data_IF_744213877252
#
_entry.id   IF_744213877252
#
_cell.length_a   1.000
_cell.length_b   1.000
_cell.length_c   1.000
_cell.angle_alpha   90.00
_cell.angle_beta   90.00
_cell.angle_gamma   90.00
#
_symmetry.space_group_name_H-M   'P 1'
#
loop_
_entity.id
_entity.type
_entity.pdbx_description
1 polymer ?
#
# COMPACT_ATOMS: atom_id res chain seq x y z
N UNK A 1 -13.76 -16.30 -15.11
CA UNK A 1 -14.54 -15.21 -14.67
C UNK A 1 -15.40 -14.87 -15.17
N UNK A 2 -16.95 -14.38 -15.17
CA UNK A 2 -17.39 -13.74 -16.30
C UNK A 2 -17.81 -12.23 -15.71
N UNK A 3 -17.44 -11.57 -15.87
CA UNK A 3 -17.19 -10.00 -15.89
C UNK A 3 -17.88 -9.31 -15.78
N UNK A 4 -19.25 -9.76 -16.74
CA UNK A 4 -20.71 -8.83 -17.09
C UNK A 4 -21.71 -9.15 -15.91
N UNK A 5 -21.22 -10.73 -14.78
CA UNK A 5 -22.44 -10.78 -14.10
C UNK A 5 -21.41 -10.86 -12.53
N UNK A 6 -20.68 -9.77 -12.66
CA UNK A 6 -19.45 -10.03 -11.73
C UNK A 6 -19.47 -8.28 -11.08
N UNK A 7 -19.44 -7.99 -9.99
CA UNK A 7 -19.31 -6.68 -9.29
C UNK A 7 -17.60 -6.48 -9.55
N UNK A 8 -17.13 -4.77 -9.80
CA UNK A 8 -15.43 -4.67 -9.52
C UNK A 8 -15.76 -4.47 -8.38
N UNK A 9 -14.42 -4.41 -7.96
CA UNK A 9 -13.62 -4.61 -6.34
C UNK A 9 -12.04 -4.13 -6.20
N UNK A 10 -12.37 -2.89 -6.01
CA UNK A 10 -10.61 -2.45 -5.46
C UNK A 10 -10.93 -1.72 -4.39
N UNK A 11 -9.72 -2.73 -3.43
CA UNK A 11 -9.48 -3.08 -2.30
C UNK A 11 -8.38 -1.43 -1.55
N UNK A 12 -7.99 -0.93 -2.40
CA UNK A 12 -7.56 0.53 -2.08
C UNK A 12 -8.11 1.57 -2.12
N UNK A 13 -9.62 1.28 -2.73
CA UNK A 13 -10.62 2.67 -3.22
C UNK A 13 -11.26 3.38 -1.75
N UNK A 14 -10.89 2.60 -0.19
CA UNK A 14 -11.44 3.62 0.88
C UNK A 14 -10.30 3.24 2.13
N UNK A 15 -9.31 3.19 1.67
CA UNK A 15 -8.20 2.95 2.58
C UNK A 15 -7.49 3.86 2.21
N UNK A 16 -7.19 5.16 3.34
CA UNK A 16 -6.77 6.08 3.39
C UNK A 16 -5.49 6.61 4.57
N UNK A 17 -5.83 5.18 5.55
CA UNK A 17 -4.60 5.69 6.78
C UNK A 17 -3.90 4.22 6.80
N UNK A 18 -2.57 4.90 7.11
CA UNK A 18 -1.33 4.15 7.24
C UNK A 18 -1.59 2.52 7.77
N UNK A 19 -2.59 2.63 8.73
CA UNK A 19 -2.78 1.05 9.52
C UNK A 19 -3.87 -0.16 8.60
N UNK A 20 -4.79 0.26 7.99
CA UNK A 20 -5.69 0.25 7.04
C UNK A 20 -4.77 -0.74 5.75
N UNK A 21 -3.90 0.74 5.19
CA UNK A 21 -3.08 -0.25 3.84
C UNK A 21 -2.19 -0.88 4.40
N UNK A 22 -1.41 -1.27 5.87
CA UNK A 22 -0.35 -1.35 6.11
C UNK A 22 -1.04 -3.59 6.64
N UNK A 23 -2.23 -3.18 6.93
CA UNK A 23 -3.41 -4.54 7.27
C UNK A 23 -3.25 -5.22 5.51
N UNK A 24 -3.72 -4.08 4.88
CA UNK A 24 -4.39 -5.02 3.18
C UNK A 24 -2.90 -5.46 2.37
N UNK A 25 -1.60 -4.81 2.34
CA UNK A 25 -0.77 -5.05 2.01
C UNK A 25 -0.39 -6.57 2.85
N UNK A 26 -0.03 -6.32 4.53
CA UNK A 26 0.01 -7.44 5.08
C UNK A 26 -0.90 -9.25 4.54
N UNK A 27 -2.24 -8.79 4.27
CA UNK A 27 -3.04 -9.46 3.84
C UNK A 27 -2.69 -10.08 2.11
N UNK A 28 -2.03 -9.51 1.33
CA UNK A 28 -1.49 -10.20 0.22
C UNK A 28 0.01 -10.70 0.28
N UNK A 29 0.92 -10.25 1.17
CA UNK A 29 2.00 -11.16 1.38
C UNK A 29 1.63 -12.68 2.52
N UNK A 30 0.26 -12.44 3.43
CA UNK A 30 0.17 -13.66 4.16
C UNK A 30 -0.57 -14.88 3.45
N UNK A 31 -1.43 -14.18 2.15
CA UNK A 31 -1.74 -15.50 1.07
C UNK A 31 -0.63 -15.80 0.46
N UNK A 32 0.62 -14.98 0.13
CA UNK A 32 0.95 -15.67 -0.95
C UNK A 32 1.90 -16.39 -0.35
N UNK A 33 2.16 -16.16 1.18
CA UNK A 33 2.91 -17.05 2.29
C UNK A 33 3.09 -16.98 3.29
N UNK A 34 1.80 -18.34 3.40
CA UNK A 34 1.03 -18.93 4.49
C UNK A 34 2.19 -19.55 5.91
N UNK A 35 3.42 -19.87 5.58
CA UNK A 35 3.96 -20.48 6.55
C UNK A 35 5.83 -20.16 6.08
N UNK A 36 5.86 -18.90 6.34
CA UNK A 36 7.28 -18.04 6.19
C UNK A 36 8.12 -18.58 6.60
N UNK A 37 9.19 -18.62 6.27
CA UNK A 37 10.61 -19.35 7.55
C UNK A 37 10.83 -17.73 8.06
N UNK A 38 11.76 -17.53 9.17
CA UNK A 38 12.50 -16.25 9.71
C UNK A 38 12.90 -15.45 8.25
N UNK A 39 13.92 -16.00 7.74
CA UNK A 39 14.68 -15.08 6.52
C UNK A 39 13.28 -14.80 5.44
N UNK A 40 12.41 -15.17 4.62
CA UNK A 40 11.24 -14.98 4.10
C UNK A 40 10.28 -13.97 5.16
N UNK A 41 10.41 -13.83 6.30
CA UNK A 41 9.45 -13.02 7.10
C UNK A 41 10.31 -11.86 7.25
N UNK A 42 11.22 -11.67 6.70
CA UNK A 42 12.71 -10.47 6.66
C UNK A 42 11.79 -10.13 5.21
N UNK A 43 11.77 -10.83 4.10
CA UNK A 43 11.52 -10.10 2.88
C UNK A 43 10.14 -9.61 2.53
N UNK A 44 9.26 -10.60 3.48
CA UNK A 44 7.96 -10.21 3.54
C UNK A 44 7.63 -8.72 4.04
N UNK A 45 8.38 -8.46 5.63
CA UNK A 45 7.98 -6.99 5.84
C UNK A 45 8.47 -5.96 4.64
N UNK A 46 9.72 -6.53 3.99
CA UNK A 46 10.40 -5.27 3.61
C UNK A 46 9.48 -5.53 1.87
N UNK A 47 8.42 -6.57 1.82
CA UNK A 47 7.17 -6.66 0.43
C UNK A 47 6.02 -5.73 0.64
N UNK A 48 5.95 -5.84 2.22
CA UNK A 48 4.58 -5.12 2.51
C UNK A 48 4.78 -3.53 2.34
N UNK A 49 6.30 -3.15 2.75
CA UNK A 49 6.59 -1.75 3.28
C UNK A 49 6.44 -1.00 1.41
N UNK A 50 6.98 -2.11 0.48
CA UNK A 50 7.11 -1.50 -0.44
C UNK A 50 5.55 -1.21 -1.30
N UNK A 51 4.59 -2.52 -1.02
CA UNK A 51 3.71 -2.23 -1.68
C UNK A 51 2.43 -0.99 -1.30
N UNK A 52 2.88 -0.54 0.10
CA UNK A 52 2.33 0.57 1.14
C UNK A 52 3.47 2.17 0.51
N UNK A 53 4.32 2.03 -0.13
CA UNK A 53 4.69 3.10 -0.26
C UNK A 53 4.10 3.79 -1.98
N UNK A 54 3.95 2.45 -3.06
CA UNK A 54 3.34 2.34 -4.14
C UNK A 54 2.12 2.76 -4.01
N UNK A 55 0.95 2.35 -3.10
CA UNK A 55 -0.25 2.81 -2.88
C UNK A 55 -0.40 3.75 -2.37
N UNK A 56 0.53 4.55 -1.53
CA UNK A 56 0.83 6.09 -0.66
C UNK A 56 1.26 7.14 -1.94
N UNK A 57 2.25 6.64 -2.78
CA UNK A 57 2.67 7.23 -3.71
C UNK A 57 1.14 7.64 -5.42
N UNK A 58 0.39 6.32 -5.32
CA UNK A 58 -0.70 6.72 -6.43
C UNK A 58 -1.50 7.59 -5.74
N UNK A 59 -1.62 7.34 -4.04
CA UNK A 59 -2.96 8.35 -3.57
C UNK A 59 -2.41 10.23 -3.85
N UNK A 60 -1.41 10.44 -3.80
CA UNK A 60 -0.21 11.46 -3.33
C UNK A 60 -0.82 12.12 -5.10
N UNK A 61 -0.50 11.11 -6.07
CA UNK A 61 -0.89 11.60 -7.41
C UNK A 61 -2.87 11.88 -7.50
N UNK A 62 -3.31 11.87 -6.93
CA UNK A 62 -5.04 12.48 -6.81
C UNK A 62 -5.68 11.96 -7.46
N UNK A 63 -5.53 11.03 -8.44
CA UNK A 63 -6.41 10.46 -9.15
C UNK A 63 -7.22 8.66 -8.92
N UNK A 64 -8.19 8.89 -8.53
CA UNK A 64 -8.57 7.56 -7.63
C UNK A 64 -8.69 6.33 -8.77
N UNK A 65 -9.00 6.89 -9.91
CA UNK A 65 -8.83 5.55 -10.93
C UNK A 65 -7.40 4.92 -11.09
N UNK A 66 -6.35 5.41 -10.50
CA UNK A 66 -4.83 4.95 -10.68
C UNK A 66 -4.49 4.49 -8.98
N UNK A 67 -5.57 4.56 -8.20
CA UNK A 67 -5.53 3.58 -6.63
C UNK A 67 -5.55 2.64 -6.49
N UNK A 68 -4.99 1.45 -7.37
CA UNK A 68 -5.85 0.33 -8.14
C UNK A 68 -4.38 -0.99 -7.60
N UNK A 69 -4.84 -1.91 -7.44
CA UNK A 69 -4.02 -3.16 -7.06
C UNK A 69 -3.06 -3.42 -8.78
N UNK A 70 -3.50 -3.36 -9.82
CA UNK A 70 -2.96 -3.62 -10.94
C UNK A 70 -1.87 -2.85 -10.99
N UNK A 71 -1.97 -1.32 -10.56
CA UNK A 71 -1.22 -0.37 -10.77
C UNK A 71 0.20 -0.50 -10.24
N UNK A 72 -0.09 -1.18 -8.60
CA UNK A 72 1.02 -1.75 -8.01
C UNK A 72 1.20 -2.57 -8.61
N UNK A 73 0.93 -3.40 -8.48
CA UNK A 73 2.02 -4.51 -9.68
C UNK A 73 2.16 -4.17 -10.53
N UNK A 74 2.30 -3.13 -12.19
CA UNK A 74 2.88 -2.55 -12.98
C UNK A 74 4.00 -1.60 -12.18
N UNK A 75 4.03 -0.85 -10.93
CA UNK A 75 5.33 -0.18 -10.26
C UNK A 75 6.36 -1.71 -9.57
N UNK A 76 5.57 -2.55 -9.06
CA UNK A 76 6.70 -3.64 -8.68
C UNK A 76 7.18 -4.11 -9.86
N UNK A 77 6.31 -4.43 -10.58
CA UNK A 77 6.99 -5.17 -12.22
C UNK A 77 8.53 -4.47 -13.18
N UNK A 78 8.08 -2.98 -12.65
CA UNK A 78 9.01 -2.05 -13.44
C UNK A 78 10.25 -1.57 -12.47
N UNK A 79 10.30 -2.38 -11.56
CA UNK A 79 11.38 -1.81 -10.79
C UNK A 79 12.66 -1.96 -10.78
N UNK A 80 13.79 -0.54 -11.34
CA UNK A 80 14.51 -0.61 -11.61
C UNK A 80 16.04 0.21 -10.95
N UNK A 81 15.56 0.48 -10.01
CA UNK A 81 15.85 0.97 -8.75
C UNK A 81 17.44 0.28 -8.79
N UNK A 82 17.74 -1.07 -8.74
CA UNK A 82 18.90 -1.22 -8.17
C UNK A 82 19.74 -1.48 -10.35
N UNK A 83 19.00 -1.86 -10.61
CA UNK A 83 19.86 -1.82 -11.89
C UNK A 83 20.15 -0.55 -13.06
N UNK A 84 20.13 0.75 -11.75
CA UNK A 84 20.53 2.02 -12.60
C UNK A 84 22.20 2.00 -12.00
N UNK A 85 22.97 2.84 -12.60
CA UNK A 85 24.44 3.31 -12.39
C UNK A 85 23.96 3.98 -11.27
N UNK A 86 25.17 3.80 -10.31
CA UNK A 86 25.64 4.88 -9.29
C UNK A 86 25.32 6.35 -9.54
N UNK A 87 24.75 6.91 -8.92
CA UNK A 87 24.54 8.31 -9.09
C UNK A 87 23.48 8.84 -10.18
N UNK A 88 22.59 8.06 -10.76
CA UNK A 88 21.73 8.09 -11.61
C UNK A 88 20.70 8.07 -10.91
N UNK A 89 19.48 8.65 -10.71
CA UNK A 89 18.09 8.40 -10.77
C UNK A 89 16.99 7.66 -11.58
N UNK A 90 16.74 6.55 -11.40
CA UNK A 90 15.81 4.93 -12.04
C UNK A 90 14.44 5.74 -12.47
N UNK A 91 13.58 5.00 -13.14
CA UNK A 91 12.42 5.51 -13.44
C UNK A 91 11.67 5.57 -12.33
N UNK A 92 11.62 4.36 -11.16
CA UNK A 92 10.76 4.36 -10.06
C UNK A 92 11.48 5.42 -8.97
N UNK A 93 12.79 5.75 -8.91
CA UNK A 93 13.27 6.86 -8.15
C UNK A 93 12.62 8.24 -8.85
N UNK A 94 12.82 8.50 -9.79
CA UNK A 94 11.77 9.80 -10.70
C UNK A 94 10.40 10.05 -9.89
N UNK A 95 9.82 8.34 -10.68
CA UNK A 95 8.23 8.29 -9.96
C UNK A 95 7.97 8.64 -8.54
N UNK A 96 8.43 8.07 -7.53
CA UNK A 96 8.39 8.09 -6.01
C UNK A 96 8.61 9.27 -5.75
N UNK A 97 10.05 10.09 -5.85
CA UNK A 97 10.04 11.82 -5.83
C UNK A 97 9.20 12.35 -6.31
N UNK A 98 8.29 12.46 -7.37
CA UNK A 98 7.31 13.60 -7.91
C UNK A 98 6.01 12.96 -7.53
N UNK A 99 5.47 11.50 -6.97
CA UNK A 99 4.62 11.27 -6.11
C UNK A 99 4.60 12.20 -4.69
N UNK A 100 5.83 12.13 -4.15
CA UNK A 100 6.40 12.51 -2.35
C UNK A 100 6.16 13.61 -2.23
N UNK A 101 6.63 14.55 -2.77
CA UNK A 101 7.02 16.21 -3.07
C UNK A 101 6.56 16.69 -1.68
N UNK A 102 5.22 15.94 -1.08
CA UNK A 102 4.37 16.37 0.32
C UNK A 102 4.25 15.64 1.08
N UNK A 103 4.69 14.14 0.84
CA UNK A 103 4.80 13.37 2.03
C UNK A 103 6.31 12.67 2.28
N UNK A 104 6.96 13.27 3.20
CA UNK A 104 8.13 12.74 3.64
C UNK A 104 8.23 11.60 4.29
N UNK A 105 7.16 10.84 4.96
CA UNK A 105 7.11 9.33 5.62
C UNK A 105 7.17 8.67 5.04
N UNK A 106 6.46 8.92 3.32
CA UNK A 106 6.22 8.04 2.10
C UNK A 106 7.78 8.22 1.60
N UNK A 107 8.61 8.76 1.34
CA UNK A 107 9.91 8.96 0.36
C UNK A 107 10.67 8.46 1.59
N UNK A 108 10.75 8.47 3.23
CA UNK A 108 11.49 8.03 4.07
C UNK A 108 11.48 6.22 3.99
N UNK A 109 10.44 6.09 3.98
CA UNK A 109 9.62 4.67 4.05
C UNK A 109 10.44 3.64 2.30
N UNK A 110 10.46 4.37 1.22
CA UNK A 110 11.32 4.21 -0.13
C UNK A 110 12.82 4.02 0.41
N UNK A 111 13.47 5.72 0.58
CA UNK A 111 14.47 5.36 0.48
C UNK A 111 15.60 4.24 1.60
N UNK A 112 14.55 4.20 2.72
CA UNK A 112 15.20 3.39 3.65
C UNK A 112 15.30 1.75 2.90
N UNK A 113 14.59 1.04 1.72
CA UNK A 113 14.69 0.39 0.91
C UNK A 113 15.39 0.52 -0.20
N UNK A 114 15.79 2.02 -1.10
CA UNK A 114 16.18 1.88 -2.22
C UNK A 114 17.89 2.10 -2.23
N UNK A 115 18.17 2.42 -0.45
CA UNK A 115 19.56 2.21 0.29
C UNK A 115 19.49 1.08 0.55
N UNK A 116 19.13 -0.22 0.35
CA UNK A 116 19.63 -1.45 0.52
C UNK A 116 20.16 -2.03 -0.50
N UNK A 117 21.08 -3.13 -0.05
CA UNK A 117 22.16 -3.93 -1.22
C UNK A 117 21.42 -4.46 -2.17
N UNK A 118 21.56 -4.45 -3.49
CA UNK A 118 21.04 -4.95 -4.30
C UNK A 118 20.35 -6.41 -3.87
N UNK A 119 21.01 -7.56 -3.51
CA UNK A 119 20.54 -8.73 -3.21
C UNK A 119 19.03 -8.65 -2.13
N UNK A 120 18.88 -7.56 -1.29
CA UNK A 120 18.12 -7.50 -0.46
C UNK A 120 16.97 -6.40 -1.08
N UNK A 121 17.41 -6.16 -1.73
CA UNK A 121 16.12 -5.34 -2.87
C UNK A 121 15.54 -6.12 -3.91
N UNK A 122 16.54 -7.12 -4.66
CA UNK A 122 15.52 -8.05 -5.51
C UNK A 122 14.88 -8.71 -4.69
N UNK A 123 15.10 -9.62 -3.91
CA UNK A 123 14.92 -10.24 -2.74
C UNK A 123 13.59 -9.52 -2.54
N UNK A 124 12.99 -9.16 -1.86
CA UNK A 124 11.96 -7.66 -1.81
C UNK A 124 10.94 -7.86 -2.72
N UNK A 125 11.69 -7.07 -4.26
CA UNK A 125 10.92 -6.84 -4.97
C UNK A 125 9.90 -8.50 -5.38
N UNK A 126 10.78 -9.31 -5.94
CA UNK A 126 10.87 -10.97 -6.28
C UNK A 126 10.08 -11.33 -4.80
N UNK A 127 9.58 -10.84 -4.01
CA UNK A 127 9.07 -11.31 -2.74
C UNK A 127 7.09 -10.46 -3.02
N UNK A 128 7.12 -9.41 -3.38
CA UNK A 128 6.07 -8.35 -3.63
C UNK A 128 5.28 -8.44 -4.67
N UNK A 129 6.32 -9.44 -5.94
CA UNK A 129 5.44 -9.78 -7.59
C UNK A 129 5.62 -10.72 -7.16
N UNK A 130 5.46 -12.33 -6.47
CA UNK A 130 4.89 -13.47 -6.35
C UNK A 130 3.66 -13.25 -5.81
N UNK A 131 3.58 -12.36 -4.56
CA UNK A 131 2.48 -12.17 -4.23
C UNK A 131 1.15 -11.47 -4.79
N UNK A 132 1.90 -10.38 -6.07
CA UNK A 132 0.94 -9.92 -7.08
C UNK A 132 0.89 -10.80 -8.00
N UNK A 133 1.63 -11.96 -8.37
CA UNK A 133 1.11 -12.74 -9.29
C UNK A 133 0.01 -12.90 -9.99
N UNK A 134 -0.93 -13.52 -9.06
CA UNK A 134 -2.58 -13.85 -9.86
C UNK A 134 -3.22 -12.66 -10.49
N UNK A 135 -2.14 -11.37 -10.81
CA UNK A 135 -2.60 -9.85 -11.28
C UNK A 135 -2.24 -10.68 -12.87
N UNK A 136 -1.55 -11.87 -13.55
CA UNK A 136 -1.67 -12.20 -14.74
C UNK A 136 -2.34 -12.51 -15.11
N UNK A 137 -3.32 -13.05 -14.30
CA UNK A 137 -4.72 -13.11 -15.24
C UNK A 137 -5.66 -11.75 -15.58
N UNK A 138 -5.96 -11.61 -16.52
CA UNK A 138 -6.62 -10.12 -17.23
C UNK A 138 -8.31 -10.04 -16.85
N UNK A 139 -8.73 -11.08 -16.56
CA UNK A 139 -9.92 -10.96 -16.02
C UNK A 139 -10.34 -10.61 -14.56
N UNK A 140 -9.00 -10.63 -13.47
CA UNK A 140 -8.96 -10.40 -12.21
C UNK A 140 -8.12 -9.27 -12.12
N UNK A 141 -7.31 -8.72 -13.19
CA UNK A 141 -7.15 -7.21 -13.43
C UNK A 141 -7.80 -6.21 -13.41
N UNK A 142 -8.91 -6.79 -14.44
CA UNK A 142 -10.41 -6.09 -14.38
C UNK A 142 -11.00 -5.77 -13.25
N UNK A 143 -11.40 -6.82 -12.77
CA UNK A 143 -11.82 -7.03 -11.53
C UNK A 143 -11.38 -5.94 -10.77
N UNK A 144 -10.02 -5.89 -10.26
CA UNK A 144 -9.69 -5.46 -9.16
C UNK A 144 -9.01 -3.76 -9.74
N UNK A 145 -9.57 -3.75 -10.96
CA UNK A 145 -9.07 -1.95 -11.21
C UNK A 145 -9.98 -0.75 -10.76
N UNK A 146 -10.95 -1.45 -10.45
CA UNK A 146 -12.29 0.00 -9.64
C UNK A 146 -13.46 -1.20 -8.83
N UNK A 147 -14.32 -0.26 -8.84
CA UNK A 147 -14.85 -0.71 -7.57
C UNK A 147 -16.75 -0.27 -8.25
N UNK A 148 -17.51 -1.34 -8.07
CA UNK A 148 -18.85 -1.10 -8.60
C UNK A 148 -19.46 -1.48 -7.33
N UNK A 149 -19.04 -2.53 -6.32
CA UNK A 149 -19.72 -2.66 -5.42
C UNK A 149 -19.80 -1.63 -4.13
N UNK A 150 -20.96 -1.50 -3.65
CA UNK A 150 -21.81 -0.30 -2.83
C UNK A 150 -21.78 -1.03 -1.27
N UNK A 151 -20.54 -0.93 -0.23
CA UNK A 151 -21.07 -1.76 1.01
C UNK A 151 -21.36 -0.61 1.51
N UNK A 152 -21.91 0.74 1.15
CA UNK A 152 -22.67 1.57 2.39
C UNK A 152 -24.35 0.93 2.17
N UNK A 153 -24.80 0.47 1.03
CA UNK A 153 -25.98 -0.17 0.62
C UNK A 153 -26.18 -1.27 1.45
N UNK A 154 -24.99 -1.94 1.84
CA UNK A 154 -25.84 -3.56 2.42
C UNK A 154 -25.72 -2.84 3.79
N UNK A 155 -25.14 -1.84 4.30
CA UNK A 155 -26.32 -1.31 6.18
C UNK A 155 -27.59 -0.76 5.85
N UNK A 156 -27.69 -0.46 4.34
CA UNK A 156 -29.59 0.59 4.68
C UNK A 156 -30.27 -0.61 4.03
N UNK A 157 -29.99 -1.29 3.42
CA UNK A 157 -30.98 -2.03 2.69
C UNK A 157 -30.94 -3.57 2.50
N UNK A 158 -31.69 -4.26 3.04
CA UNK A 158 -31.97 -6.20 2.92
C UNK A 158 -30.85 -6.45 1.56
N UNK A 159 -29.52 -6.82 1.43
CA UNK A 159 -28.84 -7.36 0.04
C UNK A 159 -28.80 -8.95 0.48
N UNK A 160 -28.90 -9.60 -0.90
CA UNK A 160 -27.91 -10.94 -0.80
C UNK A 160 -27.13 -10.49 -1.50
N UNK A 161 -24.96 -11.17 -0.58
CA UNK A 161 -24.59 -10.82 -1.64
C UNK A 161 -23.70 -12.54 -2.11
N UNK A 162 -23.69 -13.14 -3.71
CA UNK A 162 -23.01 -14.08 -4.29
C UNK A 162 -21.32 -13.81 -4.25
N UNK A 163 -20.74 -14.62 -3.78
CA UNK A 163 -19.42 -14.94 -3.76
C UNK A 163 -19.31 -16.25 -4.42
N UNK A 164 -19.04 -16.49 -5.64
CA UNK A 164 -18.91 -18.02 -6.15
C UNK A 164 -17.23 -18.10 -6.90
N UNK A 165 -16.60 -18.74 -5.99
CA UNK A 165 -15.35 -19.66 -6.26
C UNK A 165 -15.47 -20.99 -6.69
N UNK A 166 -15.21 -21.31 -7.85
CA UNK A 166 -14.74 -22.50 -7.80
C UNK A 166 -13.96 -23.40 -7.19
N UNK A 167 -14.12 -24.46 -6.49
CA UNK A 167 -13.30 -24.78 -5.48
C UNK A 167 -11.69 -25.34 -5.88
N UNK A 168 -11.38 -25.60 -7.28
CA UNK A 168 -9.93 -26.22 -7.66
C UNK A 168 -9.47 -24.81 -7.36
N UNK A 169 -10.01 -23.32 -7.62
CA UNK A 169 -9.59 -22.41 -7.76
C UNK A 169 -9.44 -21.88 -6.26
N UNK A 170 -10.26 -21.68 -5.31
CA UNK A 170 -9.96 -21.45 -3.94
C UNK A 170 -8.86 -20.62 -3.61
N UNK A 171 -7.58 -21.66 -3.65
CA UNK A 171 -6.00 -21.21 -2.89
C UNK A 171 -5.77 -20.06 -4.20
N UNK A 172 -6.12 -20.31 -5.31
CA UNK A 172 -5.77 -18.50 -6.27
C UNK A 172 -6.31 -17.47 -5.72
N UNK A 173 -7.57 -17.71 -5.30
CA UNK A 173 -8.50 -16.26 -4.93
C UNK A 173 -8.23 -16.13 -3.70
N UNK A 174 -7.42 -16.49 -2.47
CA UNK A 174 -7.46 -16.58 -1.32
C UNK A 174 -7.41 -15.05 -0.70
N UNK A 175 -6.08 -14.70 -1.62
CA UNK A 175 -5.64 -13.34 -1.35
C UNK A 175 -6.86 -11.55 -2.02
N UNK A 176 -8.12 -12.52 -2.69
CA UNK A 176 -8.97 -11.76 -2.62
C UNK A 176 -10.08 -11.49 -2.00
N UNK A 177 -10.65 -12.78 -1.82
CA UNK A 177 -11.35 -13.10 -0.85
C UNK A 177 -10.88 -12.80 0.68
N UNK A 178 -9.70 -13.05 1.53
CA UNK A 178 -9.13 -11.93 2.57
C UNK A 178 -9.34 -10.72 2.39
N UNK A 179 -9.12 -9.87 1.34
CA UNK A 179 -9.19 -8.50 1.44
C UNK A 179 -10.53 -8.22 1.30
N UNK A 180 -11.21 -8.81 0.41
CA UNK A 180 -13.04 -8.23 0.37
C UNK A 180 -13.49 -8.83 1.82
N UNK A 181 -13.48 -9.89 2.74
CA UNK A 181 -13.68 -9.93 4.00
C UNK A 181 -13.40 -9.12 4.70
N UNK A 182 -11.97 -8.51 4.87
CA UNK A 182 -11.70 -7.71 6.03
C UNK A 182 -12.12 -6.66 5.57
N UNK A 183 -12.42 -5.89 4.62
CA UNK A 183 -12.93 -4.67 4.32
C UNK A 183 -14.90 -4.50 3.81
N UNK A 184 -14.91 -5.85 3.98
CA UNK A 184 -16.52 -5.97 3.94
C UNK A 184 -17.04 -5.94 5.89
N UNK A 185 -16.41 -6.62 6.66
CA UNK A 185 -16.37 -6.64 7.98
C UNK A 185 -16.01 -5.17 8.54
N UNK A 186 -14.75 -4.63 8.05
CA UNK A 186 -14.63 -3.11 8.31
C UNK A 186 -16.09 -2.54 8.49
N UNK A 187 -16.48 -2.15 6.97
CA UNK A 187 -17.54 -1.75 6.57
C UNK A 187 -18.57 -1.77 7.41
N UNK A 188 -18.82 -2.93 8.00
CA UNK A 188 -20.02 -3.33 8.43
C UNK A 188 -20.18 -2.61 9.60
N UNK A 189 -19.13 -3.34 10.66
CA UNK A 189 -18.62 -2.72 11.71
C UNK A 189 -18.53 -1.33 11.77
N UNK A 190 -17.97 -0.47 11.61
CA UNK A 190 -17.70 0.83 11.35
C UNK A 190 -18.64 1.46 11.90
N UNK A 191 -18.71 2.15 13.40
CA UNK A 191 -19.76 3.23 13.71
C UNK A 191 -20.41 3.87 13.16
N UNK A 192 -21.59 3.71 12.86
CA UNK A 192 -22.44 4.46 12.29
C UNK A 192 -22.27 6.32 13.21
N UNK A 193 -22.19 7.30 13.20
CA UNK A 193 -22.80 8.77 13.53
C UNK A 193 -23.64 8.71 14.12
N UNK A 194 -25.14 8.06 13.51
CA UNK A 194 -25.75 8.16 13.87
C UNK A 194 -26.48 7.42 15.45
N UNK A 195 -25.42 6.60 16.69
CA UNK A 195 -25.59 5.84 17.47
C UNK A 195 -24.67 6.43 18.67
N UNK A 196 -24.02 8.24 17.98
CA UNK A 196 -23.81 8.44 19.39
C UNK A 196 -25.32 9.22 20.58
N UNK A 197 -26.24 9.08 20.40
CA UNK A 197 -27.26 10.35 20.71
C UNK A 197 -27.83 9.46 21.66
N UNK A 198 -27.69 8.38 22.39
CA UNK A 198 -27.82 7.90 23.78
C UNK A 198 -26.54 8.12 24.67
N UNK A 199 -26.72 8.75 25.46
CA UNK A 199 -26.54 9.07 26.90
C UNK A 199 -24.66 8.04 27.37
N UNK A 200 -23.71 8.64 27.07
CA UNK A 200 -22.91 8.36 28.14
C UNK A 200 -22.62 8.90 29.11
N UNK A 201 -22.91 8.78 30.51
CA UNK A 201 -22.80 9.48 31.64
C UNK A 201 -21.38 9.97 31.95
N UNK A 202 -20.55 10.82 32.32
CA UNK A 202 -19.06 10.97 32.34
C UNK A 202 -18.41 9.38 33.47
N UNK A 203 -17.67 8.92 32.96
CA UNK A 203 -16.29 7.71 33.71
C UNK A 203 -15.32 9.21 33.27
N UNK A 204 -14.79 10.23 33.76
CA UNK A 204 -13.54 10.24 34.21
C UNK A 204 -12.73 9.17 34.43
N UNK A 205 -11.56 8.78 33.69
CA UNK A 205 -10.40 8.01 34.31
C UNK A 205 -9.17 8.64 34.02
N UNK A 206 -8.58 9.36 34.88
CA UNK A 206 -6.96 10.22 34.79
C UNK A 206 -6.38 8.55 35.22
N UNK A 207 -5.25 8.73 33.86
CA UNK A 207 -4.20 8.06 34.41
C UNK A 207 -2.87 8.24 34.11
N UNK A 208 -2.35 8.87 35.29
CA UNK A 208 -0.92 9.77 35.25
C UNK A 208 0.15 8.57 34.86
N UNK A 209 1.10 8.38 34.41
CA UNK A 209 2.09 7.64 33.69
C UNK A 209 2.85 9.11 32.78
N UNK A 210 3.56 9.78 33.60
CA UNK A 210 4.92 10.43 32.69
C UNK A 210 6.34 9.49 32.52
N UNK A 211 6.72 9.23 31.64
CA UNK A 211 8.50 8.92 31.75
C UNK A 211 8.80 9.69 31.03
N UNK A 212 10.01 10.48 31.81
CA UNK A 212 10.58 11.67 30.95
C UNK A 212 11.50 10.63 29.74
N UNK A 213 11.99 11.10 28.99
CA UNK A 213 12.71 10.58 27.66
C UNK A 213 13.66 11.65 27.75
N UNK A 214 15.16 11.49 28.24
CA UNK A 214 16.31 12.66 27.55
C UNK A 214 16.95 12.35 26.57
N UNK A 215 16.65 13.02 25.83
CA UNK A 215 18.14 13.14 24.44
C UNK A 215 17.16 12.95 23.16
N UNK A 216 16.46 13.80 22.65
CA UNK A 216 16.63 13.86 21.02
C UNK A 216 17.72 14.43 20.00
N UNK A 217 18.22 14.30 19.20
CA UNK A 217 19.36 14.62 19.08
C UNK A 217 19.08 15.94 18.26
N UNK A 218 19.70 17.01 18.68
CA UNK A 218 19.78 18.01 18.05
C UNK A 218 20.97 17.83 16.97
N UNK A 219 20.19 17.71 15.28
CA UNK A 219 20.71 17.47 13.99
C UNK A 219 20.13 17.54 12.71
N UNK A 220 19.85 19.05 12.33
CA UNK A 220 19.53 19.36 11.42
C UNK A 220 19.54 18.46 10.21
N UNK A 221 18.38 18.01 9.13
CA UNK A 221 19.04 17.44 8.09
C UNK A 221 20.10 17.69 7.09
N UNK A 222 21.69 16.97 7.51
CA UNK A 222 22.42 16.79 6.92
C UNK A 222 22.22 16.00 5.06
N UNK A 223 21.92 16.56 4.32
CA UNK A 223 21.36 16.13 2.95
C UNK A 223 23.16 15.35 2.45
N UNK A 224 22.69 13.99 2.17
CA UNK A 224 23.77 12.77 2.17
C UNK A 224 24.69 13.69 0.62
N UNK A 225 25.60 13.92 0.54
CA UNK A 225 26.23 14.49 -0.78
C UNK A 225 26.66 14.00 -1.64
N UNK A 226 25.60 12.99 -2.09
CA UNK A 226 25.29 12.52 -3.93
C UNK A 226 24.28 12.72 -4.35
N UNK A 227 23.03 14.04 -3.71
CA UNK A 227 22.19 15.04 -4.34
C UNK A 227 22.75 16.20 -4.24
N UNK A 228 23.74 16.71 -4.71
CA UNK A 228 24.10 18.34 -4.49
C UNK A 228 25.06 18.32 -5.88
N UNK A 229 24.24 18.58 -6.73
CA UNK A 229 25.27 18.73 -8.14
C UNK A 229 23.93 19.21 -9.06
N UNK A 230 23.15 20.29 -9.00
CA UNK A 230 22.41 21.12 -9.97
C UNK A 230 22.27 23.07 -9.94
N UNK A 231 23.19 23.23 -11.10
CA UNK A 231 22.52 24.79 -11.30
C UNK A 231 23.52 25.81 -10.79
N UNK A 232 24.74 25.87 -11.30
CA UNK A 232 25.15 27.00 -12.07
C UNK A 232 24.92 27.54 -12.96
N UNK A 233 23.78 28.27 -13.05
CA UNK A 233 23.67 29.55 -14.55
C UNK A 233 24.94 30.43 -14.32
N UNK A 234 25.42 30.97 -15.94
CA UNK A 234 24.97 32.41 -15.92
C UNK A 234 24.32 33.18 -17.28
N UNK A 235 22.93 33.58 -16.91
CA UNK A 235 22.84 34.44 -17.73
C UNK A 235 24.14 35.44 -18.34
N UNK A 236 23.86 36.01 -19.65
CA UNK A 236 24.13 37.48 -20.24
C UNK A 236 25.05 37.20 -21.76
N UNK A 237 24.61 37.69 -22.53
CA UNK A 237 25.07 38.23 -23.95
C UNK A 237 26.68 37.89 -24.45
N UNK A 238 26.30 37.20 -25.21
CA UNK A 238 26.49 37.94 -27.20
C UNK A 238 25.93 36.89 -28.20
#
# INVERSE_FOLDING_TARGET
>A
MDLSASDRYNPFARLTNFIDLSQAAGILIRAAYPNPSAEQQFWNAGAEKLIRVFVNCLHNLGNPDHINLPNVRHLVANFDTHLTAAGQLSKIDRFVLSATQNDPATFTDYQTLANGNAKTISSTVTTADVALSPLGDPALTRLLAGSTLDFTGLRTQKTALFILVRQQQTTHYLFLLNLFYADLFDSLLQPTASSTGRSSAARRVRSSANPEFPGLCDGGPEVPRRLVASAKTPLVSL
#
